data_IF_106612451911
#
_entry.id   IF_106612451911
#
_cell.length_a   1.000
_cell.length_b   1.000
_cell.length_c   1.000
_cell.angle_alpha   90.00
_cell.angle_beta   90.00
_cell.angle_gamma   90.00
#
_symmetry.space_group_name_H-M   'P 1'
#
loop_
_entity.id
_entity.type
_entity.pdbx_description
1 polymer ?
#
# COMPACT_ATOMS: atom_id res chain seq x y z
N UNK A 1 -3.51 -14.26 3.07
CA UNK A 1 -3.95 -12.98 2.60
C UNK A 1 -2.02 -12.29 2.14
N UNK A 2 -2.13 -11.57 0.89
CA UNK A 2 -0.59 -10.94 0.74
C UNK A 2 0.22 -10.22 1.30
N UNK A 3 -0.71 -9.95 2.64
CA UNK A 3 0.02 -8.70 3.52
C UNK A 3 0.49 -9.82 4.49
N UNK A 4 0.19 -10.93 4.81
CA UNK A 4 0.82 -11.80 5.54
C UNK A 4 1.49 -12.64 4.97
N UNK A 5 2.35 -13.02 3.97
CA UNK A 5 3.11 -13.98 3.61
C UNK A 5 4.20 -14.26 4.42
N UNK A 6 4.74 -13.22 4.44
CA UNK A 6 6.43 -12.63 5.25
C UNK A 6 6.42 -13.57 6.21
N UNK A 7 4.99 -13.42 7.15
CA UNK A 7 4.92 -13.99 8.63
C UNK A 7 4.82 -15.45 8.46
N UNK A 8 4.35 -15.90 7.39
CA UNK A 8 3.49 -17.41 7.23
C UNK A 8 4.93 -17.88 6.15
N UNK A 9 5.89 -17.74 5.78
CA UNK A 9 6.94 -17.70 5.62
C UNK A 9 8.12 -17.29 5.71
N UNK A 10 9.00 -17.41 6.45
CA UNK A 10 10.35 -16.54 7.33
C UNK A 10 11.48 -16.25 6.60
N UNK A 11 11.78 -15.67 6.47
CA UNK A 11 12.96 -15.39 5.47
C UNK A 11 12.73 -15.15 3.90
N UNK A 12 11.07 -15.03 3.94
CA UNK A 12 10.80 -15.32 2.09
C UNK A 12 11.35 -13.95 1.64
N UNK A 13 11.51 -12.70 1.73
CA UNK A 13 11.38 -11.44 1.37
C UNK A 13 12.80 -11.03 1.46
N UNK A 14 14.24 -11.94 2.23
CA UNK A 14 15.42 -11.83 1.90
C UNK A 14 16.41 -12.51 0.98
N UNK A 15 15.68 -14.28 0.95
CA UNK A 15 15.52 -14.83 -0.39
C UNK A 15 14.82 -13.99 -1.82
N UNK A 16 13.69 -13.78 -1.82
CA UNK A 16 13.48 -13.16 -2.99
C UNK A 16 14.37 -11.32 -3.38
N UNK A 17 14.41 -10.73 -2.70
CA UNK A 17 15.04 -9.39 -2.43
C UNK A 17 15.94 -9.01 -1.45
N UNK A 18 17.11 -9.95 -2.05
CA UNK A 18 18.41 -10.12 -0.78
C UNK A 18 19.05 -8.86 -0.46
N UNK A 19 18.80 -7.49 -1.60
CA UNK A 19 19.35 -6.32 -2.04
C UNK A 19 18.21 -5.19 -1.48
N UNK A 20 16.65 -5.68 -0.99
CA UNK A 20 16.10 -4.66 -0.23
C UNK A 20 17.25 -3.84 0.74
N UNK A 21 18.20 -3.70 1.19
CA UNK A 21 18.54 -3.18 1.95
C UNK A 21 18.76 -1.29 2.18
N UNK A 22 18.54 -0.99 3.32
CA UNK A 22 18.27 0.50 4.10
C UNK A 22 18.90 1.52 2.56
N UNK A 23 20.16 0.99 2.15
CA UNK A 23 20.97 2.03 1.04
C UNK A 23 19.89 2.03 -0.37
N UNK A 24 19.50 0.87 -0.84
CA UNK A 24 18.64 1.03 -1.80
C UNK A 24 16.73 1.52 -1.58
N UNK A 25 16.58 1.45 0.27
CA UNK A 25 15.31 2.24 0.30
C UNK A 25 15.61 3.67 0.72
N UNK A 26 16.84 3.92 1.02
CA UNK A 26 16.99 5.29 0.63
C UNK A 26 17.03 5.98 -0.72
N UNK A 27 17.68 5.43 -1.45
CA UNK A 27 17.79 5.78 -3.00
C UNK A 27 16.16 5.86 -3.58
N UNK A 28 15.29 4.76 -3.22
CA UNK A 28 14.02 5.02 -3.84
C UNK A 28 13.44 6.29 -3.03
N UNK A 29 13.55 6.12 -1.68
CA UNK A 29 13.27 7.54 -1.24
C UNK A 29 13.55 9.05 -1.26
N UNK A 30 14.66 9.19 -2.31
CA UNK A 30 15.45 10.33 -2.63
C UNK A 30 13.92 10.58 -4.14
N UNK A 31 14.17 10.07 -4.46
CA UNK A 31 13.12 9.94 -5.61
C UNK A 31 11.72 10.77 -4.93
N UNK A 32 11.88 10.96 -4.25
CA UNK A 32 10.19 11.38 -3.57
C UNK A 32 9.97 12.52 -3.94
N UNK A 33 8.87 13.14 -4.51
CA UNK A 33 8.44 14.15 -4.69
C UNK A 33 7.26 14.85 -4.08
N UNK A 34 7.26 16.15 -3.50
CA UNK A 34 6.10 16.58 -3.19
C UNK A 34 4.61 16.97 -4.39
N UNK A 35 3.63 17.46 -3.83
CA UNK A 35 2.33 17.81 -5.19
C UNK A 35 2.10 19.32 -4.79
N UNK A 36 1.96 19.91 -5.65
CA UNK A 36 1.98 21.73 -5.35
C UNK A 36 0.71 21.60 -4.50
N UNK A 37 0.29 22.76 -3.67
CA UNK A 37 -1.08 22.73 -2.87
C UNK A 37 -1.37 22.21 -2.09
N UNK A 38 -0.27 20.69 -1.62
CA UNK A 38 -0.61 20.06 -0.51
C UNK A 38 0.31 20.29 0.75
N UNK A 39 0.11 20.22 2.00
CA UNK A 39 0.66 20.23 3.14
C UNK A 39 0.45 19.86 4.34
N UNK A 40 2.21 19.19 4.22
CA UNK A 40 2.27 18.52 5.31
C UNK A 40 1.41 18.51 6.73
N UNK A 41 0.94 17.75 6.81
CA UNK A 41 0.13 17.11 8.53
C UNK A 41 0.96 17.95 9.57
N UNK A 42 0.37 18.81 10.35
CA UNK A 42 1.33 19.44 11.38
C UNK A 42 1.44 18.79 12.49
N UNK A 43 2.48 18.65 13.57
CA UNK A 43 2.65 17.74 14.36
C UNK A 43 1.27 18.21 15.82
N UNK A 44 1.40 19.36 15.63
CA UNK A 44 0.70 20.26 16.36
C UNK A 44 -1.35 19.34 16.37
N UNK A 45 -1.52 19.33 15.17
CA UNK A 45 -3.16 18.63 14.83
C UNK A 45 -3.21 17.28 15.05
N UNK A 46 -1.90 16.62 15.03
CA UNK A 46 -2.28 14.80 15.20
C UNK A 46 -1.76 15.19 16.88
N UNK A 47 -1.41 16.10 17.67
CA UNK A 47 -1.00 15.83 19.05
C UNK A 47 -2.63 16.24 19.85
N UNK A 48 -3.05 17.31 18.91
CA UNK A 48 -4.74 17.74 19.50
C UNK A 48 -5.81 16.96 19.29
N UNK A 49 -5.67 15.59 18.20
CA UNK A 49 -6.08 14.40 17.86
C UNK A 49 -6.45 13.35 19.48
N UNK A 50 -7.31 13.36 19.63
CA UNK A 50 -7.30 12.57 20.80
C UNK A 50 -7.95 10.89 20.31
N UNK A 51 -7.30 10.58 18.83
CA UNK A 51 -6.81 9.21 18.04
C UNK A 51 -6.34 8.73 18.59
N UNK A 52 -6.32 7.11 18.40
CA UNK A 52 -5.13 6.61 17.95
C UNK A 52 -4.59 6.60 16.65
N UNK A 53 -3.15 6.65 16.06
CA UNK A 53 -2.48 7.31 15.14
C UNK A 53 -3.44 6.13 13.73
N UNK A 54 -3.58 5.07 14.21
CA UNK A 54 -3.88 4.21 12.84
C UNK A 54 -5.11 4.35 12.39
N UNK A 55 -6.37 4.69 13.96
CA UNK A 55 -7.73 5.06 13.81
C UNK A 55 -7.98 6.56 12.96
N UNK A 56 -6.81 7.17 13.14
CA UNK A 56 -6.80 8.63 12.58
C UNK A 56 -6.72 8.45 11.26
N UNK A 57 -5.72 8.06 10.71
CA UNK A 57 -5.16 7.80 8.96
C UNK A 57 -6.16 7.00 8.32
N UNK A 58 -6.62 5.73 9.19
CA UNK A 58 -8.09 5.21 8.27
C UNK A 58 -9.45 5.96 7.96
N UNK A 59 -9.58 7.08 8.89
CA UNK A 59 -10.48 8.23 8.80
C UNK A 59 -10.13 9.03 7.70
N UNK A 60 -9.12 9.52 7.63
CA UNK A 60 -8.49 10.53 7.06
C UNK A 60 -8.52 9.85 5.45
N UNK A 61 -8.06 8.41 5.14
CA UNK A 61 -7.91 7.85 3.89
C UNK A 61 -9.58 7.65 3.67
N UNK A 62 -10.61 7.34 4.41
CA UNK A 62 -11.90 6.98 3.96
C UNK A 62 -12.53 8.51 3.81
N UNK A 63 -12.12 9.63 4.54
CA UNK A 63 -12.49 11.54 3.80
C UNK A 63 -11.80 11.40 2.62
N UNK A 64 -10.73 11.11 2.35
CA UNK A 64 -10.12 11.39 0.86
C UNK A 64 -10.80 10.79 0.15
N UNK A 65 -11.21 9.25 0.44
CA UNK A 65 -12.08 8.60 -0.69
C UNK A 65 -13.28 9.45 -1.20
N UNK A 66 -13.86 9.70 -0.39
CA UNK A 66 -15.08 10.93 -0.16
C UNK A 66 -15.42 11.86 -1.00
N UNK A 67 -13.79 12.23 -1.35
CA UNK A 67 -13.34 13.57 -1.66
C UNK A 67 -13.40 13.57 -3.28
N UNK A 68 -12.70 12.16 -3.40
CA UNK A 68 -12.46 11.69 -5.31
C UNK A 68 -13.24 10.48 -5.85
N UNK A 69 -14.70 10.56 -4.94
CA UNK A 69 -15.37 9.74 -5.49
C UNK A 69 -16.70 10.68 -6.09
N UNK A 70 -17.30 11.71 -4.88
CA UNK A 70 -18.89 12.16 -4.59
C UNK A 70 -18.56 13.76 -5.01
N UNK A 71 -17.75 14.33 -4.74
CA UNK A 71 -17.74 15.78 -4.95
C UNK A 71 -19.17 16.21 -3.77
N UNK A 72 -19.50 15.63 -2.62
CA UNK A 72 -20.09 16.19 -1.61
C UNK A 72 -19.56 15.83 -0.55
N UNK A 73 -20.20 16.95 0.71
CA UNK A 73 -19.57 16.89 1.99
C UNK A 73 -19.06 15.66 2.55
N UNK A 74 -17.96 15.93 3.16
CA UNK A 74 -17.52 14.53 4.28
C UNK A 74 -18.55 14.10 4.78
N UNK A 75 -18.94 12.78 4.86
CA UNK A 75 -19.89 12.22 5.58
C UNK A 75 -18.83 11.74 6.89
N UNK A 76 -18.76 12.59 8.04
CA UNK A 76 -17.92 12.33 8.79
C UNK A 76 -18.04 10.48 9.65
N UNK A 77 -19.39 10.55 9.51
CA UNK A 77 -20.07 9.33 10.61
C UNK A 77 -19.57 8.24 9.46
N UNK A 78 -19.98 8.22 8.25
CA UNK A 78 -19.68 7.12 7.33
C UNK A 78 -17.81 7.10 7.58
N UNK A 79 -16.96 8.15 7.36
CA UNK A 79 -15.60 7.83 7.45
C UNK A 79 -15.38 7.30 8.99
N UNK A 80 -16.02 7.41 9.84
CA UNK A 80 -15.66 6.56 10.76
C UNK A 80 -15.98 5.05 10.93
N UNK A 81 -16.85 4.74 10.26
CA UNK A 81 -17.90 3.43 10.17
C UNK A 81 -16.75 2.49 8.94
N UNK A 82 -16.59 3.26 8.20
CA UNK A 82 -15.44 2.68 6.91
C UNK A 82 -13.94 2.31 8.21
N UNK A 83 -13.61 3.34 8.83
CA UNK A 83 -12.48 3.47 9.06
C UNK A 83 -12.85 2.37 10.75
N UNK A 84 -12.91 2.08 11.32
CA UNK A 84 -13.81 0.90 11.74
C UNK A 84 -13.58 0.04 11.60
N UNK A 85 -14.40 -0.50 10.30
CA UNK A 85 -14.32 -1.69 9.68
C UNK A 85 -12.95 -1.80 9.27
N UNK A 86 -12.00 -1.40 9.09
CA UNK A 86 -10.71 -1.79 8.23
C UNK A 86 -9.78 -2.09 9.73
N UNK A 87 -10.16 -1.27 11.30
CA UNK A 87 -9.35 -1.41 12.22
C UNK A 87 -9.33 -2.64 12.60
N UNK A 88 -11.11 -3.07 12.84
CA UNK A 88 -11.60 -4.21 13.49
C UNK A 88 -10.88 -5.47 13.24
N UNK A 89 -9.79 -5.52 12.14
CA UNK A 89 -9.05 -6.53 11.80
C UNK A 89 -7.85 -6.69 12.66
N UNK A 90 -7.61 -5.28 13.56
CA UNK A 90 -6.23 -5.58 14.57
C UNK A 90 -7.05 -5.95 15.85
N UNK A 91 -6.19 -6.41 16.83
CA UNK A 91 -6.30 -7.16 17.99
C UNK A 91 -6.42 -6.34 18.74
N UNK A 92 -5.67 -4.87 18.64
CA UNK A 92 -5.32 -3.71 19.26
C UNK A 92 -5.65 -2.91 19.45
N UNK A 93 -6.95 -2.59 18.27
CA UNK A 93 -7.66 -1.47 18.13
C UNK A 93 -8.52 -1.06 18.89
N UNK A 94 -8.25 0.45 19.46
CA UNK A 94 -9.07 1.09 20.12
C UNK A 94 -10.28 1.54 18.92
N UNK A 95 -11.57 1.21 19.36
CA UNK A 95 -12.93 1.52 17.90
C UNK A 95 -13.61 3.04 18.77
N UNK A 96 -13.26 4.26 18.11
CA UNK A 96 -14.10 5.28 18.87
C UNK A 96 -15.20 5.39 18.20
N UNK A 97 -16.62 5.94 19.48
CA UNK A 97 -17.89 6.30 19.06
C UNK A 97 -17.80 7.44 18.43
N UNK A 98 -17.12 8.36 17.95
CA UNK A 98 -17.61 9.78 17.66
C UNK A 98 -15.97 10.23 17.37
N UNK A 99 -16.08 11.34 16.43
CA UNK A 99 -15.27 11.92 15.95
C UNK A 99 -15.18 13.34 16.65
N UNK A 100 -13.87 13.72 17.46
CA UNK A 100 -14.13 15.24 17.81
C UNK A 100 -13.21 16.19 16.54
N UNK A 101 -14.01 17.44 17.21
CA UNK A 101 -13.45 18.44 15.90
C UNK A 101 -11.90 18.73 15.78
N UNK A 102 -10.81 17.72 16.52
CA UNK A 102 -9.48 18.23 16.05
C UNK A 102 -9.28 16.56 15.17
N UNK A 103 -9.95 15.57 15.41
CA UNK A 103 -9.72 14.38 14.80
C UNK A 103 -10.61 14.67 13.74
N UNK A 104 -11.45 15.56 13.12
CA UNK A 104 -11.74 16.26 11.80
C UNK A 104 -11.28 16.90 11.02
N UNK A 105 -10.53 18.06 11.74
CA UNK A 105 -9.10 18.68 11.67
C UNK A 105 -7.97 17.74 10.71
N UNK A 106 -7.30 17.32 11.40
CA UNK A 106 -6.19 16.18 10.72
C UNK A 106 -6.57 15.51 9.78
N UNK A 107 -7.62 14.90 9.81
CA UNK A 107 -8.23 14.15 8.80
C UNK A 107 -8.62 14.36 7.93
N UNK A 108 -9.50 15.68 7.63
CA UNK A 108 -9.66 16.38 6.44
C UNK A 108 -8.26 17.20 5.75
N UNK A 109 -7.26 17.76 6.73
CA UNK A 109 -5.91 17.92 5.68
C UNK A 109 -5.35 17.00 4.98
N UNK A 110 -5.10 15.72 5.31
CA UNK A 110 -4.31 14.53 4.96
C UNK A 110 -5.62 13.90 3.88
N UNK A 111 -7.04 13.89 4.13
CA UNK A 111 -7.75 13.36 3.27
C UNK A 111 -7.91 13.88 2.03
N UNK A 112 -7.64 16.07 2.05
CA UNK A 112 -7.60 16.50 1.10
C UNK A 112 -6.05 16.36 0.45
N UNK A 113 -5.20 16.36 1.13
CA UNK A 113 -3.93 16.03 0.57
C UNK A 113 -3.88 15.34 -0.41
N UNK A 114 -4.19 13.59 -0.05
CA UNK A 114 -5.00 12.35 -0.70
C UNK A 114 -5.39 12.72 -2.02
N UNK A 115 -6.60 13.37 -2.22
CA UNK A 115 -7.78 13.60 -2.83
C UNK A 115 -6.50 14.28 -4.18
N UNK A 116 -5.80 15.44 -3.74
CA UNK A 116 -5.64 16.15 -4.80
C UNK A 116 -4.30 15.44 -5.25
N UNK A 117 -3.52 14.44 -4.25
CA UNK A 117 -1.74 13.52 -4.87
C UNK A 117 -2.20 12.77 -6.13
N UNK A 118 -4.00 11.84 -5.79
CA UNK A 118 -4.18 10.99 -6.93
C UNK A 118 -5.22 11.96 -7.62
N UNK A 119 -5.57 13.32 -7.84
CA UNK A 119 -5.83 13.93 -9.26
C UNK A 119 -4.54 14.38 -9.58
N UNK A 120 -3.55 14.86 -9.32
CA UNK A 120 -2.43 15.16 -9.88
C UNK A 120 -1.72 14.03 -10.44
N UNK A 121 -1.40 12.29 -9.77
CA UNK A 121 -1.15 11.28 -10.68
C UNK A 121 -2.14 11.12 -11.82
N UNK A 122 -3.47 11.29 -11.47
CA UNK A 122 -4.38 10.60 -12.90
C UNK A 122 -3.82 12.18 -13.78
N UNK A 123 -4.14 13.35 -13.63
CA UNK A 123 -3.09 14.35 -14.70
C UNK A 123 -2.13 14.00 -15.49
N UNK A 124 -1.24 13.89 -14.54
CA UNK A 124 0.18 13.30 -14.77
C UNK A 124 0.71 11.70 -16.04
N UNK A 125 -0.77 11.05 -15.87
CA UNK A 125 -0.77 9.83 -16.70
C UNK A 125 -1.93 9.75 -17.73
N UNK A 126 -2.16 11.07 -17.94
CA UNK A 126 -3.25 11.08 -19.44
C UNK A 126 -5.07 10.38 -18.89
N UNK A 127 -5.22 10.76 -17.75
CA UNK A 127 -6.44 11.17 -16.87
C UNK A 127 -7.72 9.52 -16.88
N UNK A 128 -6.59 8.67 -16.90
CA UNK A 128 -7.15 6.82 -17.01
C UNK A 128 -8.20 6.88 -15.50
N UNK A 129 -8.67 5.77 -15.66
CA UNK A 129 -9.68 5.59 -14.68
C UNK A 129 -9.26 5.14 -13.40
N UNK A 130 -9.30 6.10 -12.07
CA UNK A 130 -8.72 5.73 -10.82
C UNK A 130 -9.88 4.82 -10.61
N UNK A 131 -9.10 3.32 -9.83
CA UNK A 131 -9.67 2.40 -9.34
C UNK A 131 -9.14 2.06 -8.18
N UNK A 132 -10.27 2.01 -7.06
CA UNK A 132 -10.26 1.74 -6.08
C UNK A 132 -10.36 0.10 -5.35
N UNK A 133 -9.66 -0.32 -4.40
CA UNK A 133 -9.56 -1.36 -3.77
C UNK A 133 -9.43 -2.78 -4.90
N UNK A 134 -7.95 -2.05 -5.84
CA UNK A 134 -7.67 -3.43 -7.27
C UNK A 134 -7.89 -4.75 -6.73
N UNK A 135 -7.89 -5.52 -7.10
CA UNK A 135 -7.94 -6.96 -7.27
C UNK A 135 -6.22 -7.18 -7.09
N UNK A 136 -5.98 -7.57 -6.09
CA UNK A 136 -4.48 -8.72 -6.09
C UNK A 136 -4.91 -9.93 -6.30
N UNK A 137 -3.95 -10.99 -6.62
CA UNK A 137 -4.86 -12.16 -7.23
C UNK A 137 -4.02 -12.58 -5.97
N UNK A 138 -5.04 -13.67 -5.62
CA UNK A 138 -3.98 -15.08 -4.84
C UNK A 138 -2.95 -15.79 -5.72
N UNK A 139 -2.01 -16.73 -5.08
CA UNK A 139 -1.24 -18.09 -5.63
C UNK A 139 -1.08 -18.87 -4.29
N UNK A 140 -1.71 -20.16 -5.24
CA UNK A 140 -2.22 -21.40 -4.45
C UNK A 140 -2.86 -21.11 -3.54
N UNK A 141 -2.28 -21.40 -2.10
CA UNK A 141 -3.12 -21.04 -0.84
C UNK A 141 -2.52 -19.54 -0.32
N UNK A 142 -2.65 -18.67 -0.96
CA UNK A 142 -2.19 -17.35 -0.58
C UNK A 142 -3.67 -16.91 -1.09
N UNK A 143 -4.62 -16.43 -0.22
CA UNK A 143 -5.58 -16.03 -0.60
C UNK A 143 -5.69 -14.38 -1.43
N UNK A 144 -6.37 -14.55 -2.47
CA UNK A 144 -6.48 -13.14 -2.84
C UNK A 144 -6.68 -11.96 -2.32
N UNK A 145 -6.29 -10.62 -2.22
CA UNK A 145 -6.41 -9.35 -1.78
C UNK A 145 -6.73 -8.23 -2.45
N UNK A 146 -6.83 -7.02 -2.16
CA UNK A 146 -6.77 -5.64 -2.43
C UNK A 146 -5.93 -4.62 -2.45
N UNK A 147 -5.59 -4.10 -3.11
CA UNK A 147 -4.65 -2.68 -2.95
C UNK A 147 -5.39 -1.58 -2.84
N UNK A 148 -4.77 -0.36 -2.51
CA UNK A 148 -5.82 0.80 -1.86
C UNK A 148 -6.48 1.09 -3.46
N UNK A 149 -5.24 1.75 -4.74
CA UNK A 149 -5.88 1.91 -5.60
C UNK A 149 -4.90 2.14 -6.88
N UNK A 150 -5.59 1.32 -8.15
CA UNK A 150 -4.57 1.47 -9.31
C UNK A 150 -5.39 2.35 -10.56
N UNK A 151 -4.16 2.83 -11.10
CA UNK A 151 -4.14 3.52 -12.52
C UNK A 151 -3.64 3.20 -13.57
N UNK A 152 -4.39 2.19 -14.99
CA UNK A 152 -3.78 1.43 -15.43
C UNK A 152 -3.32 0.29 -15.09
N UNK A 153 -2.27 0.33 -15.62
CA UNK A 153 -1.21 -0.93 -15.41
C UNK A 153 -0.28 -0.18 -13.79
N UNK A 154 -0.59 0.60 -13.16
CA UNK A 154 0.01 1.54 -12.35
C UNK A 154 -0.50 1.08 -10.53
N UNK A 155 0.02 0.65 -9.56
CA UNK A 155 -0.26 0.38 -8.23
C UNK A 155 -0.30 1.13 -7.55
N UNK A 156 -1.30 1.90 -6.69
CA UNK A 156 -0.66 3.23 -5.98
C UNK A 156 -1.05 2.38 -4.52
N UNK A 157 -0.43 2.63 -3.26
CA UNK A 157 -0.52 2.38 -2.08
C UNK A 157 -0.11 3.64 -1.17
N UNK A 158 -1.19 3.70 -0.44
CA UNK A 158 -1.62 4.71 0.29
C UNK A 158 -0.84 4.94 2.10
N UNK A 159 0.41 5.52 2.25
CA UNK A 159 0.93 5.20 3.67
C UNK A 159 0.74 6.55 4.84
N UNK A 160 0.32 6.78 5.82
CA UNK A 160 0.00 7.85 6.38
C UNK A 160 0.94 7.61 7.78
N UNK A 161 2.47 7.05 7.42
CA UNK A 161 3.40 7.48 8.21
C UNK A 161 4.21 8.78 8.39
N UNK A 162 4.88 8.76 9.55
CA UNK A 162 5.85 10.31 9.85
C UNK A 162 7.22 10.20 9.68
N UNK A 163 7.37 9.37 8.23
CA UNK A 163 8.84 8.98 7.95
C UNK A 163 8.64 8.82 6.62
N UNK A 164 9.49 9.07 6.05
CA UNK A 164 9.67 8.26 4.18
C UNK A 164 9.49 6.75 4.63
N UNK A 165 9.10 6.37 3.55
CA UNK A 165 9.01 5.02 3.41
C UNK A 165 9.71 3.53 3.81
N UNK A 166 9.32 2.82 4.38
CA UNK A 166 10.48 1.88 4.84
C UNK A 166 10.33 0.53 4.00
N UNK A 167 11.33 -0.04 4.56
CA UNK A 167 11.66 -1.23 3.61
C UNK A 167 10.40 -2.79 3.47
N UNK A 168 9.61 -2.24 4.48
CA UNK A 168 8.49 -3.16 4.78
C UNK A 168 7.32 -2.67 3.36
N UNK A 169 6.96 -1.26 3.54
CA UNK A 169 6.12 -0.73 2.30
C UNK A 169 6.90 -1.18 0.94
N UNK A 170 7.98 -1.21 0.51
CA UNK A 170 8.62 -1.69 -0.67
C UNK A 170 8.51 -3.49 -1.01
N UNK A 171 8.25 -3.68 -0.01
CA UNK A 171 7.98 -5.22 0.03
C UNK A 171 7.13 -5.57 -0.28
N UNK A 172 6.13 -5.22 0.61
CA UNK A 172 4.66 -5.02 0.23
C UNK A 172 4.26 -5.18 -1.37
N UNK A 173 5.02 -4.02 -2.11
CA UNK A 173 4.58 -2.96 -3.22
C UNK A 173 5.06 -4.51 -4.49
N UNK A 174 6.04 -5.24 -3.89
CA UNK A 174 6.80 -5.93 -4.61
C UNK A 174 6.16 -7.64 -4.38
N UNK A 175 5.50 -7.59 -3.06
CA UNK A 175 4.69 -8.91 -3.32
C UNK A 175 3.27 -8.90 -3.85
N UNK A 176 3.16 -8.05 -4.17
CA UNK A 176 1.93 -7.36 -4.87
C UNK A 176 2.10 -7.34 -6.07
N UNK A 177 3.22 -7.09 -6.85
CA UNK A 177 3.59 -7.32 -8.50
C UNK A 177 4.31 -8.53 -8.74
N UNK A 178 4.77 -9.56 -7.75
CA UNK A 178 5.04 -10.81 -7.67
C UNK A 178 3.59 -11.94 -7.84
N UNK A 179 2.47 -11.41 -7.03
CA UNK A 179 1.35 -12.12 -7.31
C UNK A 179 0.96 -11.90 -8.79
N UNK A 180 0.71 -10.62 -9.15
CA UNK A 180 0.25 -10.08 -10.41
C UNK A 180 0.83 -10.62 -11.53
N UNK A 181 2.07 -10.43 -11.33
CA UNK A 181 2.98 -11.08 -13.03
C UNK A 181 2.68 -12.94 -12.63
N UNK A 182 2.32 -13.37 -11.57
CA UNK A 182 2.40 -15.23 -11.33
C UNK A 182 0.89 -15.08 -12.24
N UNK A 183 -0.07 -14.40 -11.69
CA UNK A 183 -0.95 -14.52 -12.63
C UNK A 183 -1.06 -14.23 -14.08
N UNK A 184 -0.08 -13.30 -14.19
CA UNK A 184 -0.34 -12.70 -15.97
C UNK A 184 0.31 -14.04 -16.40
N UNK A 185 1.24 -14.74 -15.67
CA UNK A 185 1.89 -16.05 -16.37
C UNK A 185 1.25 -16.99 -17.06
N UNK A 186 -0.23 -17.36 -15.75
CA UNK A 186 -1.09 -18.35 -16.26
C UNK A 186 -2.36 -18.20 -16.68
N UNK A 187 -2.54 -17.04 -16.84
CA UNK A 187 -4.26 -16.61 -16.73
C UNK A 187 -4.62 -15.00 -17.61
N UNK A 188 -3.56 -14.81 -18.42
CA UNK A 188 -3.24 -13.82 -19.45
C UNK A 188 -3.62 -12.89 -18.93
N UNK A 189 -3.50 -12.50 -17.42
CA UNK A 189 -4.15 -10.74 -16.79
C UNK A 189 -3.03 -9.33 -16.84
N UNK A 190 -3.36 -8.97 -16.73
CA UNK A 190 -2.44 -7.70 -17.26
C UNK A 190 -1.22 -7.60 -15.56
N UNK A 191 0.14 -7.62 -16.05
CA UNK A 191 1.20 -7.28 -14.69
C UNK A 191 0.80 -6.00 -14.56
N UNK A 192 1.21 -5.71 -13.27
CA UNK A 192 1.49 -4.60 -12.90
C UNK A 192 3.11 -3.62 -13.20
N UNK A 193 2.95 -2.96 -13.74
CA UNK A 193 4.30 -1.77 -14.45
C UNK A 193 4.59 -1.37 -13.62
N UNK A 194 4.31 -0.65 -12.53
CA UNK A 194 5.12 0.11 -11.81
C UNK A 194 3.83 0.47 -10.33
N UNK A 195 4.87 0.84 -9.37
CA UNK A 195 4.18 1.53 -7.97
C UNK A 195 4.56 2.56 -7.83
N UNK A 196 3.54 2.95 -7.27
CA UNK A 196 3.38 4.68 -6.72
C UNK A 196 3.11 3.94 -4.98
N UNK A 197 3.75 5.11 -4.37
CA UNK A 197 4.18 5.01 -2.98
C UNK A 197 3.49 6.51 -2.46
N UNK A 198 2.17 6.60 -2.28
CA UNK A 198 2.00 7.92 -1.56
C UNK A 198 2.36 8.54 0.12
N UNK A 199 2.18 9.59 0.32
CA UNK A 199 2.25 9.58 2.08
C UNK A 199 1.48 11.05 1.72
N UNK A 200 0.52 11.43 2.05
CA UNK A 200 -0.50 12.52 2.28
C UNK A 200 -0.65 12.88 3.49
N UNK A 201 0.19 12.30 4.48
CA UNK A 201 0.58 13.30 5.88
C UNK A 201 1.53 14.07 5.40
N UNK A 202 2.83 13.30 4.99
CA UNK A 202 3.99 14.16 4.73
C UNK A 202 4.39 15.12 2.86
N UNK A 203 2.80 14.60 2.62
CA UNK A 203 3.33 15.29 0.89
C UNK A 203 4.14 14.55 0.32
N UNK A 204 4.67 13.31 0.24
CA UNK A 204 5.73 12.40 -0.79
C UNK A 204 4.73 11.68 -1.60
N UNK A 205 5.58 11.29 -2.53
CA UNK A 205 5.01 10.63 -4.03
C UNK A 205 6.39 9.65 -4.45
N UNK A 206 6.81 8.94 -4.12
CA UNK A 206 7.32 7.75 -4.78
C UNK A 206 6.85 7.08 -5.88
N UNK A 207 7.22 7.24 -7.02
CA UNK A 207 7.25 6.45 -8.23
C UNK A 207 8.30 5.46 -8.97
N UNK A 208 8.35 4.25 -8.91
CA UNK A 208 9.01 3.23 -9.38
C UNK A 208 8.69 2.22 -11.08
N UNK A 209 9.32 1.78 -11.29
CA UNK A 209 9.12 1.08 -12.08
C UNK A 209 10.09 -0.33 -11.77
N UNK A 210 8.89 -1.39 -11.89
CA UNK A 210 8.85 -2.71 -11.04
C UNK A 210 10.42 -3.25 -12.34
N UNK A 211 10.56 -3.38 -13.00
CA UNK A 211 11.58 -3.50 -13.72
C UNK A 211 13.08 -3.05 -12.79
N UNK A 212 12.93 -2.04 -12.98
CA UNK A 212 13.98 -1.05 -12.27
C UNK A 212 14.64 -1.35 -10.65
N UNK A 213 13.09 -1.38 -9.81
CA UNK A 213 13.02 -2.35 -8.72
C UNK A 213 13.65 -3.92 -8.75
N UNK A 214 13.58 -4.56 -9.91
CA UNK A 214 14.08 -5.75 -9.77
C UNK A 214 15.79 -5.58 -10.33
N UNK A 215 15.70 -5.42 -10.95
CA UNK A 215 17.47 -5.20 -11.22
C UNK A 215 18.16 -4.85 -10.00
N UNK A 216 17.18 -3.32 -9.13
CA UNK A 216 18.50 -3.26 -7.92
C UNK A 216 18.07 -3.96 -6.88
N UNK A 217 17.32 -4.85 -6.54
CA UNK A 217 17.12 -5.32 -5.20
C UNK A 217 17.31 -7.01 -5.62
N UNK A 218 17.16 -7.87 -6.90
CA UNK A 218 16.91 -9.00 -7.04
C UNK A 218 18.24 -9.76 -7.03
N UNK A 219 19.59 -9.16 -7.06
CA UNK A 219 20.95 -9.84 -7.36
C UNK A 219 21.04 -10.39 -8.31
N UNK A 220 20.73 -9.93 -9.72
CA UNK A 220 21.23 -10.50 -11.02
C UNK A 220 19.70 -11.65 -11.70
N UNK A 221 19.04 -11.91 -10.45
CA UNK A 221 17.85 -13.38 -10.78
C UNK A 221 16.77 -12.07 -11.61
N UNK A 222 15.98 -12.83 -12.38
CA UNK A 222 14.82 -12.35 -13.75
C UNK A 222 13.44 -12.55 -13.06
N UNK A 223 12.30 -11.91 -13.37
CA UNK A 223 11.44 -11.75 -13.55
C UNK A 223 10.98 -13.45 -13.24
N UNK A 224 11.93 -14.22 -14.19
CA UNK A 224 10.98 -15.15 -14.06
C UNK A 224 12.20 -16.51 -12.90
N UNK A 225 13.06 -16.25 -13.09
CA UNK A 225 13.69 -16.51 -11.73
C UNK A 225 13.34 -16.37 -10.29
N UNK A 226 12.53 -15.21 -9.73
CA UNK A 226 12.02 -14.70 -9.36
C UNK A 226 10.67 -15.57 -8.62
N UNK A 227 10.07 -15.26 -9.56
CA UNK A 227 8.91 -16.31 -9.76
C UNK A 227 8.94 -17.99 -9.48
N UNK A 228 9.95 -18.68 -9.55
CA UNK A 228 10.38 -20.12 -9.72
C UNK A 228 10.49 -20.33 -8.28
N UNK A 229 11.30 -19.29 -7.95
CA UNK A 229 12.08 -18.58 -6.20
C UNK A 229 10.57 -18.63 -5.89
N UNK A 230 10.30 -18.51 -5.90
CA UNK A 230 8.83 -18.14 -4.82
C UNK A 230 8.00 -19.31 -4.89
N UNK A 231 7.67 -20.41 -6.13
CA UNK A 231 6.84 -21.20 -6.68
C UNK A 231 7.56 -21.95 -5.66
N UNK A 232 8.81 -22.50 -5.72
CA UNK A 232 9.43 -23.53 -4.70
C UNK A 232 9.24 -23.45 -3.17
N UNK A 233 9.45 -21.81 -2.67
CA UNK A 233 9.22 -21.61 -1.32
C UNK A 233 8.09 -21.60 -0.82
N UNK A 234 6.62 -21.81 -1.55
CA UNK A 234 5.30 -21.32 -1.21
C UNK A 234 4.74 -22.87 -1.21
N UNK A 235 5.20 -23.33 -2.42
CA UNK A 235 5.10 -24.94 -2.67
C UNK A 235 5.81 -26.13 -0.92
N UNK A 236 7.15 -25.75 -0.74
CA UNK A 236 7.79 -26.22 0.26
C UNK A 236 6.58 -25.91 1.45
N UNK A 237 6.42 -24.48 1.61
CA UNK A 237 5.36 -24.72 2.81
C UNK A 237 3.67 -25.76 3.12
N UNK A 238 3.36 -25.85 2.05
CA UNK A 238 2.44 -26.38 1.96
C UNK A 238 2.43 -28.03 2.18
N UNK A 239 4.06 -28.68 2.00
CA UNK A 239 4.32 -29.79 2.20
C UNK A 239 4.29 -30.14 3.82
N UNK A 240 4.89 -29.25 4.48
CA UNK A 240 5.26 -28.82 5.67
C UNK A 240 3.84 -28.83 6.56
N UNK A 241 3.08 -27.86 5.89
CA UNK A 241 1.39 -27.52 6.89
C UNK A 241 0.90 -29.25 6.68
N UNK A 242 0.81 -29.77 5.76
CA UNK A 242 0.54 -31.57 5.50
C UNK A 242 1.23 -32.62 6.15
N UNK A 243 2.39 -32.08 6.86
CA UNK A 243 3.38 -33.01 7.64
C UNK A 243 2.78 -33.01 9.16
N UNK A 244 2.52 -31.79 9.14
CA UNK A 244 2.04 -31.04 11.08
C UNK A 244 0.74 -31.30 11.43
N UNK A 245 -0.39 -32.18 10.22
CA UNK A 245 -1.17 -32.53 10.55
C UNK A 245 -1.78 -34.08 10.85
N UNK A 246 -0.65 -34.75 10.71
CA UNK A 246 -0.36 -36.12 11.06
C UNK A 246 0.46 -36.53 12.52
#
# INVERSE_FOLDING_TARGET
MPRTVARDIPGLFDALFPQLVPGVVAHFNRTAQSVDGCIPLPQELVTASSLQRAMLFEVAVAAGDQLVTHNVPIGWDSCLEIAVIRQRRHFDAKLPTSLSSADKAAALLVGTNLSKMLYSIRRTFGDVGLVHSPKIPGYRWISSGVGDYSLGTRLIEVKCTNKHFSSSDYRQVMMYWLLSYASAVENEMPEWSSGILLNPRLNLVVTLSFDEMISAISAGRSKVDLLELFSSMVGGHTFHMLASIQ
#
